data_IF_709412462756
#
_entry.id   IF_709412462756
#
_cell.length_a   1.000
_cell.length_b   1.000
_cell.length_c   1.000
_cell.angle_alpha   90.00
_cell.angle_beta   90.00
_cell.angle_gamma   90.00
#
_symmetry.space_group_name_H-M   'P 1'
#
loop_
_entity.id
_entity.type
_entity.pdbx_description
1 polymer ?
#
# COMPACT_ATOMS: atom_id res chain seq x y z
N UNK A 1 39.05 -10.60 12.38
CA UNK A 1 38.95 -10.96 11.55
C UNK A 1 38.26 -9.27 10.34
N UNK A 2 38.74 -9.21 9.41
CA UNK A 2 38.14 -7.93 8.77
C UNK A 2 37.49 -8.10 7.64
N UNK A 3 36.49 -8.01 7.32
CA UNK A 3 35.75 -8.22 5.96
C UNK A 3 35.24 -7.01 5.43
N UNK A 4 35.51 -7.03 3.95
CA UNK A 4 34.78 -5.70 3.38
C UNK A 4 33.79 -6.48 1.84
N UNK A 5 33.07 -5.83 1.80
CA UNK A 5 32.23 -5.56 0.45
C UNK A 5 31.89 -4.78 -0.38
N UNK A 6 31.77 -5.07 -1.40
CA UNK A 6 32.04 -3.77 -2.91
C UNK A 6 30.63 -3.99 -3.46
N UNK A 7 29.99 -3.73 -3.79
CA UNK A 7 28.38 -3.76 -4.21
C UNK A 7 28.56 -3.06 -5.68
N UNK A 8 28.48 -3.51 -6.67
CA UNK A 8 28.26 -2.24 -7.86
C UNK A 8 26.57 -2.58 -8.79
N UNK A 9 25.98 -1.79 -8.44
CA UNK A 9 24.62 -2.28 -9.14
C UNK A 9 24.74 -1.13 -10.27
N UNK A 10 23.74 -1.52 -11.60
CA UNK A 10 22.96 -0.76 -12.51
C UNK A 10 21.64 -1.24 -12.58
N UNK A 11 20.53 -0.56 -13.00
CA UNK A 11 19.09 -0.61 -13.02
C UNK A 11 18.99 0.48 -14.17
N UNK A 12 18.01 -0.23 -15.22
CA UNK A 12 17.77 0.34 -16.28
C UNK A 12 15.89 -0.07 -15.85
N UNK A 13 15.55 1.23 -16.56
CA UNK A 13 13.81 1.20 -16.42
C UNK A 13 13.29 1.67 -17.69
N UNK A 14 12.25 1.15 -18.15
CA UNK A 14 11.68 1.81 -19.19
C UNK A 14 9.81 0.99 -18.96
N UNK A 15 9.34 2.60 -19.14
CA UNK A 15 8.04 2.68 -18.52
C UNK A 15 6.91 3.11 -20.19
N UNK A 16 6.17 2.50 -20.24
CA UNK A 16 5.11 3.02 -21.15
C UNK A 16 3.82 2.68 -20.42
N UNK A 17 3.23 3.73 -21.04
CA UNK A 17 1.79 3.85 -20.22
C UNK A 17 0.67 5.05 -21.62
N UNK A 18 -0.37 4.22 -21.77
CA UNK A 18 -0.86 4.91 -22.71
C UNK A 18 -2.75 4.32 -22.25
N UNK A 19 -3.74 5.27 -22.68
CA UNK A 19 -4.88 5.19 -22.18
C UNK A 19 -5.79 5.56 -23.35
N UNK A 20 -7.03 5.58 -22.89
CA UNK A 20 -8.09 5.74 -23.77
C UNK A 20 -9.20 5.91 -23.09
N UNK A 21 -10.32 7.19 -23.07
CA UNK A 21 -11.41 7.59 -22.62
C UNK A 21 -12.02 7.81 -23.68
N UNK A 22 -13.68 7.41 -23.27
CA UNK A 22 -14.88 8.00 -23.90
C UNK A 22 -15.73 8.77 -23.14
N UNK A 23 -16.30 9.94 -23.48
CA UNK A 23 -17.46 10.10 -22.18
C UNK A 23 -18.80 10.63 -23.34
N UNK A 24 -19.83 10.16 -23.14
CA UNK A 24 -21.13 10.30 -24.36
C UNK A 24 -22.14 10.45 -23.59
N UNK A 25 -22.70 11.83 -23.61
CA UNK A 25 -23.75 12.23 -22.94
C UNK A 25 -24.85 12.48 -23.57
N UNK A 26 -26.04 11.77 -22.50
CA UNK A 26 -27.21 11.36 -23.07
C UNK A 26 -28.56 11.99 -22.25
N UNK A 27 -29.70 12.53 -22.85
CA UNK A 27 -30.45 13.32 -22.04
C UNK A 27 -30.30 14.29 -21.17
N UNK A 28 -30.78 14.94 -20.58
CA UNK A 28 -30.19 16.17 -19.73
C UNK A 28 -29.64 15.61 -18.41
N UNK A 29 -29.31 14.66 -17.99
CA UNK A 29 -28.84 13.98 -17.09
C UNK A 29 -27.28 12.91 -17.04
N UNK A 30 -27.87 11.96 -18.29
CA UNK A 30 -27.27 11.30 -18.54
C UNK A 30 -25.91 10.94 -18.89
N UNK A 31 -24.89 10.46 -18.44
CA UNK A 31 -23.68 10.29 -18.61
C UNK A 31 -23.15 8.94 -18.98
N UNK A 32 -22.49 8.02 -20.32
CA UNK A 32 -21.45 6.97 -19.84
C UNK A 32 -20.86 7.43 -20.22
N UNK A 33 -19.65 6.80 -19.75
CA UNK A 33 -18.06 6.67 -20.01
C UNK A 33 -17.64 5.42 -20.25
N UNK A 34 -16.25 5.60 -20.77
CA UNK A 34 -15.62 4.21 -21.04
C UNK A 34 -14.29 4.56 -20.93
N UNK A 35 -13.35 4.09 -19.95
CA UNK A 35 -11.96 3.91 -20.51
C UNK A 35 -10.96 2.73 -20.49
N UNK A 36 -9.96 2.76 -20.86
CA UNK A 36 -9.33 1.54 -21.43
C UNK A 36 -7.80 2.05 -20.90
N UNK A 37 -6.86 1.38 -20.18
CA UNK A 37 -5.47 1.91 -19.85
C UNK A 37 -4.83 0.74 -19.96
N UNK A 38 -3.57 0.77 -20.61
CA UNK A 38 -2.23 0.01 -20.68
C UNK A 38 -1.12 0.49 -20.03
N UNK A 39 -0.21 -0.40 -19.43
CA UNK A 39 0.91 -0.02 -18.56
C UNK A 39 1.73 -1.47 -18.69
N UNK A 40 3.27 -0.75 -19.10
CA UNK A 40 4.52 -1.62 -19.51
C UNK A 40 5.51 -1.06 -18.57
N UNK A 41 5.78 -1.84 -17.66
CA UNK A 41 7.16 -1.54 -16.76
C UNK A 41 8.50 -2.86 -16.92
N UNK A 42 9.17 -2.47 -17.35
CA UNK A 42 10.47 -3.49 -17.72
C UNK A 42 11.22 -2.89 -16.73
N UNK A 43 12.06 -3.67 -15.77
CA UNK A 43 13.35 -3.64 -15.09
C UNK A 43 14.13 -4.53 -15.51
N UNK A 44 15.55 -4.10 -15.81
CA UNK A 44 17.01 -4.82 -15.83
C UNK A 44 17.45 -4.21 -14.74
N UNK A 45 17.88 -4.72 -13.87
CA UNK A 45 18.84 -4.76 -12.56
C UNK A 45 20.23 -5.89 -13.15
N UNK A 46 21.23 -5.32 -12.93
CA UNK A 46 23.02 -5.84 -13.06
C UNK A 46 23.77 -5.55 -12.03
N UNK A 47 23.94 -6.90 -10.77
CA UNK A 47 24.35 -6.42 -9.86
C UNK A 47 25.55 -7.08 -9.69
N UNK A 48 26.76 -6.78 -9.41
CA UNK A 48 28.32 -7.15 -8.98
C UNK A 48 29.00 -7.40 -8.14
N UNK A 49 28.55 -8.54 -6.90
CA UNK A 49 28.63 -8.35 -5.46
C UNK A 49 30.18 -8.72 -5.20
N UNK A 50 31.31 -8.14 -4.65
CA UNK A 50 32.94 -8.67 -4.56
C UNK A 50 33.00 -8.92 -2.84
N UNK A 51 33.07 -9.84 -2.25
CA UNK A 51 33.69 -9.76 -1.15
C UNK A 51 34.32 -9.99 -0.73
N UNK A 52 34.79 -10.18 0.24
CA UNK A 52 36.38 -10.38 0.86
C UNK A 52 36.56 -10.44 1.96
N UNK A 53 37.06 -11.90 2.87
CA UNK A 53 36.80 -12.00 3.73
C UNK A 53 39.05 -12.37 4.37
N UNK A 54 39.12 -11.69 5.30
CA UNK A 54 40.57 -11.90 6.40
C UNK A 54 41.00 -12.66 7.20
N UNK A 55 41.34 -13.39 7.57
CA UNK A 55 41.38 -14.00 9.12
C UNK A 55 42.76 -14.47 9.59
N UNK A 56 43.14 -13.21 10.03
CA UNK A 56 44.47 -13.92 10.84
C UNK A 56 45.55 -13.25 10.00
N UNK A 57 46.68 -13.58 9.76
CA UNK A 57 47.44 -13.90 8.63
C UNK A 57 47.62 -14.73 7.58
N UNK A 58 46.28 -15.33 7.18
CA UNK A 58 45.74 -16.23 5.95
C UNK A 58 45.37 -15.28 4.90
N UNK A 59 45.78 -15.70 3.46
CA UNK A 59 45.54 -14.89 2.58
C UNK A 59 43.96 -14.39 2.59
N UNK A 60 43.86 -13.54 1.84
CA UNK A 60 42.48 -13.06 1.32
C UNK A 60 41.37 -13.92 0.86
N UNK A 61 40.06 -14.76 1.12
CA UNK A 61 39.51 -15.62 0.02
C UNK A 61 38.52 -14.36 -0.34
N UNK A 62 38.23 -14.40 -1.57
CA UNK A 62 37.27 -13.65 -2.25
C UNK A 62 36.45 -14.32 -2.83
N UNK A 63 34.77 -13.93 -2.48
CA UNK A 63 33.75 -14.62 -3.62
C UNK A 63 33.42 -13.28 -4.79
N UNK A 64 33.01 -14.04 -5.80
CA UNK A 64 32.58 -12.83 -6.41
C UNK A 64 31.27 -13.31 -7.06
N UNK A 65 30.32 -12.79 -6.77
CA UNK A 65 28.55 -12.94 -7.51
C UNK A 65 28.30 -11.56 -8.18
N UNK A 66 27.54 -12.38 -9.56
CA UNK A 66 27.06 -11.52 -9.86
C UNK A 66 25.32 -11.96 -10.59
N UNK A 67 24.56 -11.24 -10.47
CA UNK A 67 22.85 -11.10 -10.51
C UNK A 67 22.68 -10.52 -11.85
N UNK A 68 21.94 -10.55 -12.54
CA UNK A 68 20.84 -10.23 -13.89
C UNK A 68 19.73 -10.83 -13.51
N UNK A 69 18.88 -9.48 -13.05
CA UNK A 69 17.24 -9.25 -12.45
C UNK A 69 17.14 -9.07 -13.71
N UNK A 70 15.85 -9.44 -14.38
CA UNK A 70 15.02 -8.91 -15.87
C UNK A 70 13.02 -9.37 -14.82
N UNK A 71 13.31 -7.83 -14.80
CA UNK A 71 11.53 -7.97 -14.41
C UNK A 71 9.98 -7.28 -15.47
N UNK A 72 9.43 -8.19 -16.09
CA UNK A 72 8.18 -7.29 -16.99
C UNK A 72 6.87 -7.52 -15.64
N UNK A 73 6.18 -6.19 -16.00
CA UNK A 73 5.10 -5.94 -15.04
C UNK A 73 4.13 -5.03 -17.05
N UNK A 74 2.97 -6.12 -17.09
CA UNK A 74 2.10 -5.87 -17.86
C UNK A 74 0.61 -4.97 -17.62
N UNK A 75 -0.28 -3.98 -17.33
CA UNK A 75 -1.30 -3.78 -17.14
C UNK A 75 -2.70 -3.50 -18.11
N UNK A 76 -3.47 -4.33 -17.69
CA UNK A 76 -4.81 -3.80 -18.84
C UNK A 76 -5.56 -3.59 -17.91
N UNK A 77 -5.95 -2.01 -18.02
CA UNK A 77 -7.30 -2.09 -17.12
C UNK A 77 -8.78 -1.76 -18.15
N UNK A 78 -9.57 -1.99 -17.72
CA UNK A 78 -10.75 -1.69 -18.56
C UNK A 78 -12.25 -1.12 -17.79
N UNK A 79 -12.54 -0.11 -18.12
CA UNK A 79 -13.95 0.23 -16.59
C UNK A 79 -14.75 1.11 -17.67
N UNK A 80 -16.20 0.52 -17.49
CA UNK A 80 -17.28 1.75 -17.88
C UNK A 80 -18.51 1.50 -17.21
N UNK A 81 -18.73 2.92 -16.84
CA UNK A 81 -19.45 3.58 -16.14
C UNK A 81 -21.19 4.28 -16.80
N UNK A 82 -22.28 4.11 -16.07
CA UNK A 82 -23.41 4.69 -16.48
C UNK A 82 -23.72 5.74 -15.14
N UNK A 83 -24.31 6.81 -15.21
CA UNK A 83 -24.38 7.73 -14.24
C UNK A 83 -25.72 8.49 -15.18
N UNK A 84 -26.76 8.64 -13.91
CA UNK A 84 -28.18 9.22 -14.34
C UNK A 84 -28.78 9.66 -12.95
N UNK A 85 -29.52 11.01 -13.64
CA UNK A 85 -30.15 11.22 -11.79
C UNK A 85 -31.27 11.18 -12.59
N UNK A 86 -32.11 10.21 -11.49
CA UNK A 86 -33.23 10.05 -11.93
C UNK A 86 -34.30 10.88 -11.41
N UNK A 87 -33.85 11.67 -10.73
CA UNK A 87 -34.78 13.27 -10.44
C UNK A 87 -33.64 14.10 -9.92
N UNK A 88 -33.77 15.67 -9.11
CA UNK A 88 -33.45 16.32 -8.64
C UNK A 88 -32.60 16.11 -7.02
N UNK A 89 -33.34 14.91 -6.79
CA UNK A 89 -33.31 14.06 -5.23
C UNK A 89 -32.43 12.91 -5.59
N UNK A 90 -32.65 12.28 -6.57
CA UNK A 90 -32.04 11.15 -6.75
C UNK A 90 -30.69 10.94 -7.77
N UNK A 91 -29.79 10.21 -7.89
CA UNK A 91 -29.09 9.77 -8.68
C UNK A 91 -28.19 8.50 -8.44
N UNK A 92 -27.91 7.85 -9.59
CA UNK A 92 -27.38 6.53 -9.76
C UNK A 92 -26.12 6.04 -10.38
N UNK A 93 -25.32 5.61 -10.21
CA UNK A 93 -24.48 5.35 -10.90
C UNK A 93 -24.01 4.06 -10.53
N UNK A 94 -23.96 3.01 -11.74
CA UNK A 94 -23.63 1.48 -12.25
C UNK A 94 -22.01 1.91 -12.56
N UNK A 95 -21.50 0.43 -12.89
CA UNK A 95 -20.38 -0.01 -13.72
C UNK A 95 -19.68 -1.16 -13.51
N UNK A 96 -18.55 -1.33 -14.37
CA UNK A 96 -17.90 -2.12 -14.10
C UNK A 96 -16.30 -2.25 -14.38
N UNK A 97 -15.40 -3.07 -14.29
CA UNK A 97 -14.14 -2.71 -14.29
C UNK A 97 -13.86 -4.29 -14.00
N UNK A 98 -12.52 -4.01 -15.10
CA UNK A 98 -11.52 -5.46 -15.40
C UNK A 98 -10.26 -4.97 -15.46
N UNK A 99 -9.45 -5.55 -14.43
CA UNK A 99 -7.73 -5.50 -14.23
C UNK A 99 -7.67 -6.68 -14.52
N UNK A 100 -6.62 -6.72 -15.35
CA UNK A 100 -5.95 -7.97 -16.10
C UNK A 100 -3.91 -7.80 -15.98
N UNK A 101 -3.36 -8.35 -14.63
CA UNK A 101 -1.82 -7.98 -14.36
C UNK A 101 -0.86 -9.56 -14.36
N UNK A 102 0.02 -9.03 -15.50
CA UNK A 102 0.58 -10.36 -15.85
C UNK A 102 2.33 -9.46 -15.50
N UNK A 103 3.11 -10.45 -14.57
CA UNK A 103 4.16 -10.26 -13.71
C UNK A 103 5.36 -11.20 -15.03
N UNK A 104 6.44 -10.61 -15.25
CA UNK A 104 7.45 -11.79 -14.98
C UNK A 104 8.85 -11.38 -14.79
N UNK A 105 9.43 -11.98 -13.82
CA UNK A 105 10.45 -12.03 -13.21
C UNK A 105 11.75 -12.83 -13.39
N UNK A 106 12.55 -12.67 -13.88
CA UNK A 106 14.25 -14.13 -14.03
C UNK A 106 15.27 -13.18 -13.15
N UNK A 107 15.72 -14.59 -12.33
CA UNK A 107 17.00 -14.01 -11.43
C UNK A 107 18.34 -14.97 -12.29
N UNK A 108 19.27 -14.54 -12.79
CA UNK A 108 20.54 -15.65 -13.03
C UNK A 108 21.27 -15.35 -12.55
N UNK A 109 22.07 -15.55 -11.35
CA UNK A 109 23.24 -15.80 -10.47
C UNK A 109 24.14 -16.50 -10.68
N UNK A 110 25.61 -15.99 -10.96
CA UNK A 110 26.68 -16.75 -11.11
C UNK A 110 27.77 -16.26 -10.38
N UNK A 111 28.12 -17.49 -9.74
CA UNK A 111 29.79 -17.36 -8.97
C UNK A 111 30.48 -17.23 -9.81
N UNK A 112 31.76 -16.93 -9.73
CA UNK A 112 33.18 -16.87 -9.98
C UNK A 112 34.15 -17.96 -9.35
N UNK A 113 34.46 -18.80 -10.21
CA UNK A 113 34.84 -20.24 -9.42
C UNK A 113 36.02 -20.19 -10.23
N UNK A 114 37.56 -20.25 -9.45
CA UNK A 114 38.70 -20.82 -10.39
C UNK A 114 39.05 -19.63 -11.78
N UNK A 115 38.44 -18.92 -11.88
CA UNK A 115 38.27 -17.99 -12.96
C UNK A 115 36.89 -18.14 -14.11
N UNK A 116 36.32 -19.26 -13.87
CA UNK A 116 34.90 -18.99 -14.50
C UNK A 116 33.64 -18.76 -13.74
N UNK A 117 32.94 -18.14 -14.46
CA UNK A 117 31.97 -17.82 -14.40
C UNK A 117 31.08 -19.29 -13.66
N UNK A 118 30.39 -19.83 -13.32
CA UNK A 118 29.41 -20.98 -12.74
C UNK A 118 27.76 -20.36 -12.62
N UNK A 119 27.06 -21.10 -12.94
CA UNK A 119 25.58 -20.77 -12.60
C UNK A 119 25.51 -20.93 -11.35
N UNK A 120 25.00 -20.33 -10.47
CA UNK A 120 24.25 -20.82 -9.15
C UNK A 120 23.15 -21.44 -8.90
N UNK A 121 22.77 -22.19 -9.45
CA UNK A 121 21.26 -22.76 -9.61
C UNK A 121 20.79 -22.84 -8.14
N UNK A 122 21.08 -22.33 -7.07
CA UNK A 122 19.67 -22.06 -5.65
C UNK A 122 19.66 -20.99 -5.66
N UNK A 123 20.21 -19.77 -6.24
CA UNK A 123 19.84 -18.61 -6.23
C UNK A 123 19.06 -17.77 -7.31
N UNK A 124 19.67 -19.02 -8.37
CA UNK A 124 18.56 -18.51 -10.05
C UNK A 124 17.26 -19.29 -9.98
N UNK A 125 15.99 -18.42 -10.87
CA UNK A 125 15.10 -18.70 -10.51
C UNK A 125 13.82 -17.72 -11.05
N UNK A 126 13.02 -18.35 -11.40
CA UNK A 126 12.00 -17.57 -12.30
C UNK A 126 10.53 -17.39 -11.87
N UNK A 127 9.78 -16.26 -11.32
CA UNK A 127 8.67 -16.68 -10.76
C UNK A 127 7.66 -15.33 -11.93
N UNK A 128 6.42 -15.84 -12.34
CA UNK A 128 5.58 -15.39 -13.45
C UNK A 128 4.20 -15.45 -12.36
N UNK A 129 3.67 -14.52 -12.48
CA UNK A 129 2.16 -14.06 -11.73
C UNK A 129 1.47 -13.54 -12.15
N UNK A 130 0.04 -13.81 -12.51
CA UNK A 130 -1.29 -13.46 -13.41
C UNK A 130 -2.08 -12.97 -12.08
N UNK A 131 -3.23 -11.81 -12.18
CA UNK A 131 -4.18 -11.50 -11.67
C UNK A 131 -5.08 -10.87 -12.24
N UNK A 132 -6.28 -11.53 -12.16
CA UNK A 132 -7.38 -11.27 -13.21
C UNK A 132 -8.32 -10.61 -11.78
N UNK A 133 -8.90 -9.68 -12.14
CA UNK A 133 -10.06 -8.68 -11.21
C UNK A 133 -11.04 -8.23 -12.49
N UNK A 134 -12.48 -9.12 -11.39
CA UNK A 134 -13.65 -8.51 -11.96
C UNK A 134 -14.27 -7.73 -10.89
N UNK A 135 -15.10 -6.47 -11.64
CA UNK A 135 -15.74 -5.89 -10.57
C UNK A 135 -16.85 -5.46 -11.07
N UNK A 136 -18.32 -5.51 -10.53
CA UNK A 136 -19.53 -4.90 -10.99
C UNK A 136 -19.89 -3.45 -9.53
N UNK A 137 -20.56 -2.55 -9.76
CA UNK A 137 -20.57 -1.47 -8.53
C UNK A 137 -21.99 -0.71 -8.82
N UNK A 138 -22.66 -0.39 -8.00
CA UNK A 138 -23.41 0.36 -7.58
C UNK A 138 -24.04 1.24 -7.05
N UNK A 139 -24.00 2.70 -6.98
CA UNK A 139 -24.17 3.42 -6.11
C UNK A 139 -25.22 4.71 -6.31
N UNK A 140 -25.83 4.97 -5.10
CA UNK A 140 -27.20 5.74 -5.26
C UNK A 140 -26.70 6.66 -4.09
N UNK A 141 -27.02 8.28 -4.75
CA UNK A 141 -26.85 9.23 -4.48
C UNK A 141 -28.32 9.71 -4.02
N UNK A 142 -28.64 10.06 -2.86
CA UNK A 142 -29.94 10.94 -2.41
C UNK A 142 -30.34 11.78 -1.33
N UNK A 143 -30.58 12.77 -2.24
CA UNK A 143 -30.89 13.88 -0.91
C UNK A 143 -32.68 13.97 -0.44
N UNK A 144 -32.79 13.35 0.95
CA UNK A 144 -34.07 13.50 1.46
C UNK A 144 -34.28 14.84 2.06
N UNK A 145 -33.54 15.61 1.83
CA UNK A 145 -34.41 17.32 2.47
C UNK A 145 -32.76 17.97 1.70
N UNK A 146 -33.36 18.96 2.13
CA UNK A 146 -32.42 19.96 2.02
C UNK A 146 -31.14 20.56 2.67
N UNK A 147 -31.22 19.08 3.62
CA UNK A 147 -30.05 19.41 4.95
C UNK A 147 -29.37 17.92 4.61
N UNK A 148 -30.25 17.33 4.54
CA UNK A 148 -29.81 15.62 4.56
C UNK A 148 -29.64 15.04 3.33
N UNK A 149 -28.81 14.07 2.92
CA UNK A 149 -28.28 13.15 1.82
C UNK A 149 -27.37 12.19 2.38
N UNK A 150 -27.24 11.32 1.75
CA UNK A 150 -26.99 10.09 1.45
C UNK A 150 -26.56 9.65 0.36
N UNK A 151 -25.25 8.71 0.48
CA UNK A 151 -24.39 8.44 -0.76
C UNK A 151 -24.00 6.55 -0.30
N UNK A 152 -24.73 5.67 -0.70
CA UNK A 152 -24.85 4.38 -0.80
C UNK A 152 -24.32 3.61 -2.10
N UNK A 153 -22.96 2.80 -1.68
CA UNK A 153 -22.31 1.99 -2.68
C UNK A 153 -21.93 0.38 -2.28
N UNK A 154 -22.30 -0.44 -3.70
CA UNK A 154 -21.64 -1.45 -3.06
C UNK A 154 -21.30 -2.03 -4.67
N UNK A 155 -20.02 -2.57 -3.74
CA UNK A 155 -19.50 -3.03 -5.21
C UNK A 155 -19.12 -4.34 -4.68
N UNK A 156 -18.92 -5.26 -5.63
CA UNK A 156 -18.35 -6.94 -5.86
C UNK A 156 -17.40 -7.41 -6.44
N UNK A 157 -16.86 -8.04 -6.37
CA UNK A 157 -15.02 -8.17 -6.91
C UNK A 157 -14.74 -9.94 -6.65
N UNK A 158 -14.73 -9.79 -7.85
CA UNK A 158 -14.30 -11.32 -7.51
C UNK A 158 -12.48 -11.21 -8.43
N UNK A 159 -11.45 -11.94 -7.73
CA UNK A 159 -9.75 -11.86 -7.90
C UNK A 159 -9.69 -13.40 -8.41
N UNK A 160 -8.74 -13.55 -9.26
CA UNK A 160 -8.40 -15.19 -9.46
C UNK A 160 -6.76 -14.72 -9.89
N UNK A 161 -5.70 -15.32 -8.75
CA UNK A 161 -4.39 -15.25 -8.94
C UNK A 161 -3.60 -16.41 -9.32
N UNK A 162 -2.37 -16.44 -10.31
CA UNK A 162 -1.85 -17.50 -10.63
C UNK A 162 -0.56 -17.54 -9.60
N UNK A 163 0.20 -18.06 -9.46
CA UNK A 163 1.76 -17.29 -9.31
C UNK A 163 2.58 -19.08 -9.64
N UNK A 164 3.48 -18.84 -10.45
CA UNK A 164 3.99 -20.05 -10.84
C UNK A 164 5.85 -19.66 -10.35
N UNK A 165 6.57 -20.53 -9.69
CA UNK A 165 8.05 -20.10 -9.46
C UNK A 165 8.84 -21.50 -9.71
N UNK A 166 9.82 -20.98 -10.53
CA UNK A 166 10.71 -22.21 -10.70
C UNK A 166 12.52 -22.10 -10.61
N UNK A 167 12.75 -23.04 -9.78
CA UNK A 167 13.87 -22.90 -9.68
C UNK A 167 14.58 -24.29 -9.47
N UNK A 168 16.13 -24.91 -9.92
CA UNK A 168 16.60 -25.71 -9.83
C UNK A 168 16.87 -27.06 -8.73
N UNK A 169 15.83 -26.26 -7.74
CA UNK A 169 15.79 -27.24 -6.36
C UNK A 169 13.99 -27.74 -6.18
N UNK A 170 13.24 -26.60 -6.59
CA UNK A 170 11.49 -26.40 -6.49
C UNK A 170 10.93 -25.89 -7.44
N UNK A 171 10.05 -26.34 -7.99
CA UNK A 171 9.10 -25.75 -9.05
C UNK A 171 7.77 -25.71 -7.78
N UNK A 172 7.10 -24.97 -8.12
CA UNK A 172 5.82 -24.49 -7.33
C UNK A 172 4.69 -23.68 -8.02
N UNK A 173 3.55 -24.09 -8.24
CA UNK A 173 2.14 -23.21 -8.31
C UNK A 173 1.28 -22.84 -7.59
N UNK A 174 0.81 -21.55 -7.61
CA UNK A 174 -0.29 -21.39 -6.38
C UNK A 174 -1.49 -20.75 -7.12
N UNK A 175 -2.28 -21.25 -6.50
CA UNK A 175 -4.02 -20.15 -7.07
C UNK A 175 -4.61 -20.01 -5.87
N UNK A 176 -5.09 -18.91 -5.96
CA UNK A 176 -6.05 -17.86 -5.08
C UNK A 176 -7.12 -17.56 -5.75
N UNK A 177 -8.27 -17.83 -5.58
CA UNK A 177 -9.91 -17.20 -6.03
C UNK A 177 -10.33 -16.69 -4.66
N UNK A 178 -11.18 -15.47 -4.80
CA UNK A 178 -11.44 -15.09 -3.86
C UNK A 178 -12.82 -13.96 -4.25
N UNK A 179 -14.30 -14.01 -3.76
CA UNK A 179 -15.29 -12.84 -3.65
C UNK A 179 -15.22 -12.00 -2.75
N UNK A 180 -15.09 -10.84 -2.86
CA UNK A 180 -15.50 -9.61 -1.76
C UNK A 180 -16.58 -8.62 -2.19
N UNK A 181 -17.56 -8.66 -1.50
CA UNK A 181 -18.70 -7.01 -1.00
C UNK A 181 -18.01 -6.23 -0.37
N UNK A 182 -17.78 -4.76 -0.84
CA UNK A 182 -17.04 -3.43 -0.13
C UNK A 182 -18.18 -2.69 -0.11
N UNK A 183 -19.11 -2.65 0.84
CA UNK A 183 -20.10 -1.29 0.82
C UNK A 183 -19.19 -0.62 1.30
N UNK A 184 -20.07 0.59 1.05
CA UNK A 184 -19.92 2.28 1.49
C UNK A 184 -20.72 2.62 1.85
N UNK A 185 -21.00 3.63 2.65
CA UNK A 185 -22.08 4.71 3.51
C UNK A 185 -21.49 5.83 3.72
N UNK A 186 -21.81 6.91 3.31
CA UNK A 186 -21.76 8.78 3.63
C UNK A 186 -23.12 8.61 4.02
N UNK A 187 -23.45 9.25 5.18
CA UNK A 187 -24.28 10.07 5.53
C UNK A 187 -23.83 11.82 6.11
N UNK A 188 -24.67 12.88 5.96
CA UNK A 188 -24.35 14.08 5.38
C UNK A 188 -25.50 14.77 6.21
N UNK A 189 -25.40 15.05 7.28
CA UNK A 189 -26.70 16.07 7.61
C UNK A 189 -26.12 17.61 8.47
N UNK A 190 -26.51 18.96 7.80
CA UNK A 190 -26.51 20.00 7.91
C UNK A 190 -27.33 20.73 9.38
N UNK A 191 -26.82 20.50 10.67
CA UNK A 191 -27.59 20.92 11.40
C UNK A 191 -28.53 22.59 11.31
N UNK A 192 -27.16 23.30 10.79
CA UNK A 192 -27.56 24.93 10.86
C UNK A 192 -25.87 24.89 9.86
N UNK A 193 -25.82 26.51 9.42
CA UNK A 193 -24.96 26.52 8.25
C UNK A 193 -23.72 26.64 8.77
N UNK A 194 -23.26 26.58 10.02
CA UNK A 194 -22.32 26.52 10.70
C UNK A 194 -21.69 25.28 11.61
N UNK A 195 -23.00 24.40 11.23
CA UNK A 195 -23.02 22.78 12.02
C UNK A 195 -23.40 21.86 11.13
N UNK A 196 -21.94 20.82 10.36
CA UNK A 196 -21.97 19.72 9.54
C UNK A 196 -21.69 18.36 10.22
N UNK A 197 -22.44 17.56 10.60
CA UNK A 197 -22.17 16.29 10.54
C UNK A 197 -21.93 15.57 9.48
N UNK A 198 -21.05 14.13 9.54
CA UNK A 198 -20.75 13.23 8.60
C UNK A 198 -20.78 11.85 9.42
N UNK A 199 -21.12 10.67 8.71
CA UNK A 199 -20.62 9.77 9.24
C UNK A 199 -20.24 8.71 7.48
N UNK A 200 -19.42 8.31 8.03
CA UNK A 200 -18.96 6.98 7.07
C UNK A 200 -18.74 6.28 7.21
N UNK A 201 -18.81 5.17 6.55
CA UNK A 201 -18.11 3.58 6.83
C UNK A 201 -17.99 3.01 5.24
N UNK A 202 -16.78 2.70 5.30
CA UNK A 202 -16.13 1.71 3.64
C UNK A 202 -15.05 0.68 4.24
N UNK A 203 -15.46 -0.48 3.44
CA UNK A 203 -14.91 -1.51 3.39
C UNK A 203 -14.17 -1.57 1.99
N UNK A 204 -12.70 -1.84 1.84
CA UNK A 204 -11.43 -2.01 1.10
C UNK A 204 -10.74 -3.04 1.46
N UNK A 205 -10.18 -3.57 0.34
CA UNK A 205 -9.16 -4.24 -0.02
C UNK A 205 -8.03 -4.16 -0.33
N UNK A 206 -6.77 -4.14 0.75
CA UNK A 206 -5.14 -4.27 0.05
C UNK A 206 -4.36 -5.12 -0.07
N UNK A 207 -4.33 -5.70 -1.60
CA UNK A 207 -3.48 -6.54 -2.07
C UNK A 207 -2.34 -6.69 -1.47
N UNK A 208 -1.41 -7.54 -2.02
CA UNK A 208 -0.15 -7.76 -0.97
C UNK A 208 0.78 -6.99 -2.41
N UNK A 209 1.60 -6.25 -2.22
CA UNK A 209 2.78 -6.27 -3.24
C UNK A 209 3.36 -7.12 -3.99
N UNK A 210 3.27 -7.50 -5.32
CA UNK A 210 4.12 -8.10 -6.25
C UNK A 210 5.32 -8.62 -5.74
N UNK A 211 6.05 -7.55 -5.56
CA UNK A 211 7.63 -7.86 -4.39
C UNK A 211 7.30 -8.50 -3.42
N UNK A 212 6.34 -8.47 -2.31
CA UNK A 212 6.21 -9.37 -1.30
C UNK A 212 5.92 -10.57 -1.50
N UNK A 213 5.52 -11.42 -2.65
CA UNK A 213 4.88 -12.21 -2.83
C UNK A 213 5.91 -12.83 -3.90
N UNK A 214 7.21 -12.03 -4.47
CA UNK A 214 8.13 -12.60 -5.04
C UNK A 214 9.17 -13.53 -4.51
N UNK A 215 9.26 -14.97 -4.27
CA UNK A 215 9.92 -15.84 -3.34
C UNK A 215 11.26 -16.13 -3.65
N UNK A 216 11.86 -14.65 -4.29
CA UNK A 216 13.11 -15.07 -4.39
C UNK A 216 14.25 -14.70 -3.16
N UNK A 217 15.20 -15.49 -2.70
CA UNK A 217 15.67 -15.21 -1.49
C UNK A 217 16.96 -13.94 -2.06
N UNK A 218 16.76 -13.16 -1.05
CA UNK A 218 17.87 -11.96 -1.49
C UNK A 218 18.45 -11.76 -0.36
N UNK A 219 19.62 -12.12 -0.30
CA UNK A 219 20.97 -12.42 0.77
C UNK A 219 21.44 -10.94 1.07
N UNK A 220 20.72 -10.33 1.89
CA UNK A 220 21.62 -9.23 2.59
C UNK A 220 22.83 -9.50 3.44
N UNK A 221 23.10 -10.54 4.56
CA UNK A 221 23.82 -10.91 4.85
C UNK A 221 24.02 -12.05 5.37
N UNK A 222 25.67 -13.05 6.08
CA UNK A 222 25.93 -14.28 5.98
C UNK A 222 24.62 -15.03 6.98
N UNK A 223 23.71 -13.99 8.18
CA UNK A 223 22.95 -14.53 8.55
C UNK A 223 21.25 -13.86 8.11
N UNK A 224 21.01 -12.95 8.13
CA UNK A 224 20.14 -12.31 7.48
C UNK A 224 19.63 -12.53 5.89
N UNK A 225 18.53 -12.81 5.14
CA UNK A 225 18.01 -13.20 4.46
C UNK A 225 16.20 -12.67 4.07
N UNK A 226 16.05 -11.81 2.84
CA UNK A 226 14.65 -11.48 2.58
C UNK A 226 14.29 -12.43 1.77
N UNK A 227 12.93 -12.91 2.04
CA UNK A 227 12.27 -13.64 1.02
C UNK A 227 11.20 -12.89 0.95
N UNK A 228 10.03 -13.06 -0.39
CA UNK A 228 8.76 -12.60 -0.30
C UNK A 228 8.07 -14.14 0.30
N UNK A 229 6.74 -13.94 -0.15
CA UNK A 229 5.36 -15.01 0.52
C UNK A 229 4.63 -15.33 -0.51
N UNK A 230 4.78 -16.06 -1.53
CA UNK A 230 3.38 -16.36 -2.62
C UNK A 230 1.99 -16.95 -1.70
N UNK A 231 1.72 -17.21 -0.28
CA UNK A 231 0.77 -17.76 -0.07
C UNK A 231 0.31 -15.86 0.88
N UNK A 232 0.75 -14.79 0.69
CA UNK A 232 -0.06 -13.81 1.33
C UNK A 232 -1.76 -13.74 0.60
N UNK A 233 -2.37 -13.09 1.77
CA UNK A 233 -3.71 -13.00 1.44
C UNK A 233 -3.81 -11.69 1.34
N UNK A 234 -4.87 -10.40 0.68
CA UNK A 234 -5.12 -9.58 0.80
C UNK A 234 -5.86 -9.10 2.10
N UNK A 235 -5.57 -8.19 2.31
CA UNK A 235 -6.25 -7.11 3.54
C UNK A 235 -7.55 -6.82 3.93
N UNK A 236 -8.43 -7.15 4.64
CA UNK A 236 -10.12 -6.19 4.39
C UNK A 236 -9.63 -5.49 5.57
N UNK A 237 -10.08 -4.28 4.94
CA UNK A 237 -10.33 -3.14 6.33
C UNK A 237 -11.68 -2.69 6.01
N UNK A 238 -12.29 -2.50 7.49
CA UNK A 238 -13.70 -1.78 7.65
C UNK A 238 -13.12 -0.37 8.37
N UNK A 239 -13.44 0.44 7.73
CA UNK A 239 -13.67 1.86 8.63
C UNK A 239 -14.90 2.44 8.72
N UNK A 240 -15.25 3.03 9.81
CA UNK A 240 -16.20 3.74 10.69
C UNK A 240 -15.50 5.56 11.24
N UNK A 241 -16.20 6.36 10.24
CA UNK A 241 -15.91 7.42 10.96
C UNK A 241 -16.64 8.36 10.82
N UNK A 242 -16.69 9.31 11.77
CA UNK A 242 -17.88 10.08 12.78
C UNK A 242 -17.08 12.02 12.45
N UNK A 243 -17.70 12.88 11.52
CA UNK A 243 -16.84 14.16 11.52
C UNK A 243 -18.06 15.15 11.75
N UNK A 244 -17.75 15.88 12.74
CA UNK A 244 -17.86 17.31 12.71
C UNK A 244 -17.22 18.21 12.32
N UNK A 245 -17.90 19.61 10.92
CA UNK A 245 -17.14 20.62 10.99
C UNK A 245 -18.04 21.55 11.55
N UNK A 246 -17.46 22.11 12.06
CA UNK A 246 -17.82 23.75 12.95
C UNK A 246 -17.30 25.15 12.00
N UNK A 247 -18.38 25.80 11.60
CA UNK A 247 -18.09 26.77 10.80
C UNK A 247 -16.91 26.94 9.74
N UNK A 248 -17.19 25.90 9.05
CA UNK A 248 -15.73 25.40 7.92
C UNK A 248 -14.43 26.10 8.48
N UNK A 249 -14.07 25.91 9.58
CA UNK A 249 -12.92 25.87 10.16
C UNK A 249 -12.38 24.67 11.04
N UNK A 250 -13.50 24.25 11.86
CA UNK A 250 -12.68 23.02 13.31
C UNK A 250 -13.56 22.11 12.72
N UNK A 251 -12.57 21.23 12.62
CA UNK A 251 -12.78 19.76 12.16
C UNK A 251 -12.70 18.59 13.75
N UNK A 252 -13.82 17.78 13.53
CA UNK A 252 -13.50 16.71 14.72
C UNK A 252 -14.12 15.44 14.19
N UNK A 253 -12.94 14.99 14.38
CA UNK A 253 -12.91 13.37 13.49
C UNK A 253 -12.67 12.43 14.49
N UNK A 254 -14.11 11.17 14.78
CA UNK A 254 -13.79 10.06 15.71
C UNK A 254 -13.54 8.80 14.82
N UNK A 255 -12.96 7.95 14.56
CA UNK A 255 -12.73 7.15 13.76
C UNK A 255 -12.36 5.41 14.45
N UNK A 256 -12.60 4.46 14.06
CA UNK A 256 -12.64 2.73 14.28
C UNK A 256 -12.11 2.58 12.91
N UNK A 257 -11.24 1.69 12.86
CA UNK A 257 -10.28 0.66 11.83
C UNK A 257 -10.00 -0.67 12.11
N UNK A 258 -11.06 -1.57 11.16
CA UNK A 258 -10.17 -2.99 12.35
C UNK A 258 -9.76 -3.20 10.16
N UNK A 259 -8.30 -3.91 10.44
CA UNK A 259 -8.24 -4.62 9.28
C UNK A 259 -7.79 -6.18 9.40
N UNK A 260 -8.23 -6.83 8.82
CA UNK A 260 -8.10 -8.30 8.98
C UNK A 260 -7.07 -8.92 7.99
N UNK A 261 -6.22 -9.91 8.36
CA UNK A 261 -5.03 -10.56 7.76
C UNK A 261 -4.11 -9.12 7.48
N UNK A 262 -3.48 -7.94 7.99
CA UNK A 262 -2.82 -7.49 7.59
C UNK A 262 -1.25 -7.79 7.37
N UNK A 263 -0.58 -7.16 6.26
CA UNK A 263 0.92 -7.72 6.03
C UNK A 263 1.53 -7.15 6.31
N UNK A 264 2.38 -7.44 7.27
CA UNK A 264 3.78 -6.81 7.67
C UNK A 264 5.18 -7.56 7.96
N UNK A 265 5.90 -7.28 7.40
CA UNK A 265 7.00 -7.67 7.10
C UNK A 265 7.84 -8.43 8.78
N UNK A 266 7.79 -9.43 8.95
CA UNK A 266 8.14 -10.29 10.05
C UNK A 266 9.84 -10.82 10.13
N UNK A 267 10.32 -11.43 11.17
CA UNK A 267 11.32 -11.89 11.54
C UNK A 267 11.20 -13.57 11.64
N UNK A 268 11.79 -14.43 10.83
CA UNK A 268 11.48 -15.86 11.00
C UNK A 268 12.58 -16.36 11.41
N UNK A 269 13.33 -16.65 12.50
CA UNK A 269 14.47 -17.51 12.94
C UNK A 269 14.76 -19.26 12.92
N UNK A 270 15.53 -19.58 11.92
CA UNK A 270 15.65 -20.81 11.58
C UNK A 270 16.68 -21.31 12.50
N UNK A 271 16.42 -22.73 12.92
CA UNK A 271 17.08 -23.75 13.51
C UNK A 271 18.94 -23.36 13.53
N UNK A 272 19.36 -23.03 12.62
CA UNK A 272 20.53 -23.21 11.92
C UNK A 272 21.45 -20.93 12.44
N UNK A 273 19.90 -20.26 12.99
CA UNK A 273 20.81 -18.94 13.80
C UNK A 273 20.51 -18.50 12.30
N UNK A 274 20.05 -18.95 11.02
CA UNK A 274 19.58 -17.66 10.11
C UNK A 274 17.96 -16.86 10.31
N UNK A 275 18.13 -15.58 9.58
CA UNK A 275 16.60 -14.79 9.90
C UNK A 275 16.71 -14.29 8.53
N UNK A 276 15.42 -14.86 8.67
CA UNK A 276 14.42 -14.53 7.08
C UNK A 276 13.67 -13.18 7.59
N UNK A 277 13.79 -12.61 6.98
CA UNK A 277 12.43 -11.38 6.72
C UNK A 277 11.64 -11.78 5.32
N UNK A 278 10.28 -11.74 6.26
CA UNK A 278 9.30 -12.52 5.28
C UNK A 278 8.28 -11.61 5.80
N UNK A 279 7.63 -11.30 4.52
CA UNK A 279 5.82 -10.67 4.98
C UNK A 279 5.35 -11.93 5.22
N UNK A 280 4.07 -11.46 5.93
CA UNK A 280 3.31 -12.42 6.85
C UNK A 280 1.94 -11.91 6.94
N UNK A 281 0.82 -12.21 6.43
CA UNK A 281 -0.42 -12.26 7.28
C UNK A 281 -0.69 -12.35 8.66
N UNK A 282 -0.74 -11.01 9.47
CA UNK A 282 -0.74 -11.24 11.12
C UNK A 282 -2.46 -11.79 11.16
N UNK A 283 -2.86 -11.55 12.24
CA UNK A 283 -4.37 -11.96 12.73
C UNK A 283 -4.88 -11.11 12.67
N UNK A 284 -4.98 -9.69 12.95
CA UNK A 284 -5.50 -8.65 12.52
C UNK A 284 -4.53 -7.29 13.54
N UNK A 285 -5.44 -6.12 12.83
CA UNK A 285 -4.86 -4.84 13.36
C UNK A 285 -6.23 -4.11 14.26
N UNK A 286 -6.46 -3.49 15.55
CA UNK A 286 -7.50 -2.52 15.37
C UNK A 286 -7.20 -0.90 15.66
N UNK A 287 -7.37 -0.37 15.11
CA UNK A 287 -7.56 1.47 15.67
C UNK A 287 -8.40 2.28 15.73
N UNK A 288 -8.04 2.76 16.31
CA UNK A 288 -9.18 3.93 17.06
C UNK A 288 -8.31 5.21 17.40
N UNK A 289 -9.08 6.40 16.76
CA UNK A 289 -8.45 7.71 17.36
C UNK A 289 -9.48 8.64 17.06
N UNK A 290 -8.89 9.97 17.39
CA UNK A 290 -9.26 11.43 17.32
C UNK A 290 -8.31 12.11 16.58
N UNK A 291 -9.23 12.97 15.83
CA UNK A 291 -8.24 13.91 14.66
C UNK A 291 -9.13 15.50 15.10
N UNK A 292 -8.10 16.48 15.93
CA UNK A 292 -8.74 17.67 15.61
C UNK A 292 -8.12 18.71 14.58
N UNK A 293 -8.79 18.91 14.01
CA UNK A 293 -8.13 20.19 12.87
C UNK A 293 -8.79 21.77 13.06
N UNK A 294 -7.86 22.43 13.24
CA UNK A 294 -8.38 23.70 13.39
C UNK A 294 -7.59 24.74 12.15
N UNK A 295 -8.54 25.28 11.51
CA UNK A 295 -7.80 25.56 10.51
C UNK A 295 -8.62 27.53 9.86
N UNK A 296 -7.21 28.15 9.32
CA UNK A 296 -7.78 29.45 9.01
C UNK A 296 -7.88 30.34 10.18
N UNK A 297 -6.65 29.55 11.25
CA UNK A 297 -7.03 30.66 12.30
C UNK A 297 -6.32 32.08 12.29
N UNK A 298 -6.75 33.01 12.72
CA UNK A 298 -6.41 34.63 11.68
C UNK A 298 -6.09 35.11 13.63
N UNK A 299 -4.84 34.84 14.57
CA UNK A 299 -4.44 35.84 15.93
C UNK A 299 -4.24 37.18 15.38
N UNK A 300 -3.38 37.34 14.48
CA UNK A 300 -3.31 38.61 13.99
C UNK A 300 -3.84 38.52 12.50
N UNK A 301 -4.17 39.43 11.85
CA UNK A 301 -4.66 39.93 10.15
C UNK A 301 -3.06 39.14 9.39
N UNK A 302 -1.91 39.72 9.90
CA UNK A 302 -0.49 39.28 8.90
C UNK A 302 -0.10 37.64 9.51
N UNK A 303 -0.90 37.07 10.32
CA UNK A 303 -0.67 35.75 10.69
C UNK A 303 -2.07 34.61 10.85
N UNK A 304 -1.88 33.83 9.59
CA UNK A 304 -2.74 32.37 9.49
C UNK A 304 -2.02 31.00 10.03
N UNK A 305 -2.76 30.61 10.64
CA UNK A 305 -2.25 29.26 11.25
C UNK A 305 -3.33 27.99 11.49
N UNK A 306 -2.84 27.00 11.39
CA UNK A 306 -3.44 25.79 10.88
C UNK A 306 -2.88 24.39 11.38
N UNK A 307 -3.94 24.17 12.32
CA UNK A 307 -3.43 23.30 13.75
C UNK A 307 -3.68 21.76 13.34
N UNK A 308 -3.52 20.85 13.39
CA UNK A 308 -3.75 19.48 12.99
C UNK A 308 -3.42 18.21 14.21
N UNK A 309 -4.35 17.85 14.82
CA UNK A 309 -3.76 17.33 16.15
C UNK A 309 -4.38 15.60 16.02
N UNK A 310 -4.22 14.53 16.38
CA UNK A 310 -4.15 13.40 15.98
C UNK A 310 -4.00 12.70 17.35
N UNK A 311 -4.93 11.62 17.92
CA UNK A 311 -4.03 10.37 18.80
C UNK A 311 -4.79 9.21 18.54
N UNK A 312 -4.28 8.23 18.35
CA UNK A 312 -4.42 6.66 17.44
C UNK A 312 -4.09 6.01 18.21
N UNK A 313 -4.92 5.23 18.95
CA UNK A 313 -4.32 3.99 19.70
C UNK A 313 -4.72 2.79 18.64
N UNK A 314 -3.37 2.04 18.45
CA UNK A 314 -3.17 1.02 17.67
C UNK A 314 -2.77 -0.64 18.08
N UNK A 315 -3.59 -1.51 17.81
CA UNK A 315 -2.77 -2.84 18.32
C UNK A 315 -3.01 -3.64 17.03
N UNK A 316 -1.88 -4.44 17.08
CA UNK A 316 -1.66 -5.70 16.46
C UNK A 316 -1.64 -6.61 17.07
N UNK A 317 -1.99 -8.10 16.36
CA UNK A 317 -2.10 -9.68 17.20
C UNK A 317 -1.68 -10.29 16.09
N UNK A 318 -1.08 -11.29 16.60
CA UNK A 318 -0.29 -12.28 15.29
C UNK A 318 -0.36 -13.37 16.71
N UNK A 319 -0.04 -14.79 15.48
CA UNK A 319 -0.34 -16.14 16.48
C UNK A 319 1.47 -16.64 15.95
N UNK A 320 1.93 -16.95 17.24
CA UNK A 320 3.12 -17.43 17.43
C UNK A 320 3.37 -18.78 18.17
N UNK A 321 4.03 -19.70 18.09
CA UNK A 321 4.42 -20.43 18.53
C UNK A 321 3.37 -21.11 19.78
N UNK A 322 1.90 -21.29 19.04
CA UNK A 322 0.98 -21.42 19.65
C UNK A 322 0.07 -20.46 21.03
N UNK A 323 0.94 -19.32 20.85
CA UNK A 323 0.69 -18.22 21.84
C UNK A 323 0.36 -17.13 20.39
N UNK A 324 -0.82 -16.10 21.05
CA UNK A 324 -1.37 -14.92 20.69
C UNK A 324 -0.45 -13.59 21.01
N UNK A 325 0.80 -13.23 20.62
CA UNK A 325 1.55 -12.44 20.80
C UNK A 325 0.73 -10.85 20.67
N UNK A 326 0.66 -9.58 21.56
CA UNK A 326 0.20 -8.08 20.97
C UNK A 326 1.20 -7.57 21.00
N UNK A 327 1.35 -6.68 20.28
CA UNK A 327 1.81 -5.21 20.46
C UNK A 327 1.13 -3.49 20.46
N UNK A 328 0.80 -2.98 21.25
CA UNK A 328 0.05 -1.87 21.14
C UNK A 328 0.65 -0.50 21.74
N UNK A 329 0.37 0.76 21.03
CA UNK A 329 0.78 1.62 21.02
C UNK A 329 -0.28 2.71 20.90
N UNK A 330 -0.39 4.27 21.66
CA UNK A 330 -1.40 5.45 21.16
C UNK A 330 -0.34 6.46 20.77
N UNK A 331 -0.39 7.11 19.95
CA UNK A 331 0.01 7.73 19.34
C UNK A 331 0.20 9.04 19.27
N UNK A 332 0.44 9.98 19.40
CA UNK A 332 0.09 11.30 19.19
C UNK A 332 0.64 11.85 17.77
N UNK A 333 -0.04 12.43 17.41
CA UNK A 333 0.47 13.42 16.45
C UNK A 333 0.24 15.34 16.41
N UNK A 334 1.14 16.15 15.87
CA UNK A 334 0.53 17.24 15.98
C UNK A 334 1.57 18.00 14.55
N UNK A 335 0.55 18.85 14.06
CA UNK A 335 1.24 19.17 12.87
C UNK A 335 0.69 20.53 12.66
N UNK A 336 1.49 21.86 12.41
CA UNK A 336 1.16 22.92 12.92
C UNK A 336 2.05 23.80 11.42
N UNK A 337 1.26 24.69 10.48
CA UNK A 337 1.75 25.43 10.02
C UNK A 337 1.66 26.72 10.09
N UNK A 338 2.52 27.95 10.05
CA UNK A 338 1.69 29.68 9.90
C UNK A 338 2.38 30.28 9.13
N UNK A 339 1.52 30.66 8.30
CA UNK A 339 1.75 31.73 7.25
C UNK A 339 1.64 32.72 7.80
N UNK A 340 2.88 33.82 7.68
CA UNK A 340 2.95 35.33 7.63
C UNK A 340 3.28 36.04 6.52
N UNK A 341 2.23 37.33 6.57
CA UNK A 341 2.46 37.99 5.59
C UNK A 341 2.90 39.60 6.34
N UNK A 342 4.19 39.98 6.07
CA UNK A 342 4.67 41.04 6.54
C UNK A 342 4.76 42.25 5.63
N UNK A 343 5.08 43.81 6.27
CA UNK A 343 5.06 44.36 5.49
C UNK A 343 6.43 44.70 4.65
N UNK A 344 5.79 45.56 3.76
CA UNK A 344 6.97 45.34 2.43
C UNK A 344 6.47 44.43 1.25
N UNK A 345 5.80 43.45 1.21
CA UNK A 345 5.18 42.12 0.24
C UNK A 345 5.75 41.06 0.28
N UNK A 346 6.29 41.00 1.69
CA UNK A 346 7.05 39.92 2.49
C UNK A 346 6.31 38.82 2.91
N UNK A 347 5.99 37.64 2.20
CA UNK A 347 5.77 36.10 3.27
C UNK A 347 6.77 35.29 3.59
N UNK A 348 6.35 34.61 4.81
CA UNK A 348 7.24 33.86 5.48
C UNK A 348 6.25 32.82 6.34
N UNK A 349 6.58 31.63 6.16
CA UNK A 349 5.97 29.93 6.56
C UNK A 349 6.92 29.67 7.16
N UNK A 350 6.12 28.71 8.59
CA UNK A 350 7.25 27.83 9.83
C UNK A 350 6.02 26.78 9.96
N UNK A 351 6.88 25.87 9.65
CA UNK A 351 5.94 24.14 9.67
C UNK A 351 6.69 23.74 10.90
N UNK A 352 5.76 22.95 11.53
CA UNK A 352 6.01 22.33 12.93
C UNK A 352 5.38 21.20 12.82
N UNK A 353 5.94 20.05 13.11
CA UNK A 353 5.50 18.58 13.12
C UNK A 353 6.28 17.69 14.58
N UNK A 354 5.41 16.97 14.93
CA UNK A 354 5.61 15.91 15.49
C UNK A 354 4.88 14.58 15.91
N UNK A 355 5.88 13.79 16.13
CA UNK A 355 5.03 12.44 15.94
C UNK A 355 5.49 11.71 17.36
N UNK A 356 4.78 11.13 17.99
CA UNK A 356 5.09 10.07 19.24
C UNK A 356 5.59 8.31 18.35
N UNK A 357 5.80 7.71 19.33
CA UNK A 357 5.79 6.58 18.91
C UNK A 357 5.10 5.71 17.97
N UNK A 358 5.47 5.47 17.00
CA UNK A 358 4.38 4.35 16.10
C UNK A 358 4.56 2.82 16.05
N UNK A 359 3.92 1.97 15.59
CA UNK A 359 3.67 0.07 15.92
C UNK A 359 3.47 0.08 14.17
N UNK A 360 4.39 -0.75 13.93
CA UNK A 360 3.84 -1.33 12.26
C UNK A 360 4.49 -3.41 12.73
N UNK A 361 3.44 -3.69 13.03
CA UNK A 361 3.39 -5.61 13.03
C UNK A 361 3.86 -5.47 14.41
N UNK A 362 5.17 -6.19 14.10
CA UNK A 362 6.16 -6.36 15.19
C UNK A 362 6.97 -5.40 15.93
N UNK A 363 7.26 -4.57 14.79
CA UNK A 363 7.95 -3.37 15.13
C UNK A 363 7.71 -1.71 15.63
N UNK A 364 8.48 -1.81 16.58
CA UNK A 364 8.12 -0.10 17.13
C UNK A 364 9.48 0.71 16.46
N UNK A 365 8.77 2.31 16.12
CA UNK A 365 9.63 2.97 15.64
C UNK A 365 9.34 4.61 16.10
N UNK A 366 10.39 5.44 16.42
CA UNK A 366 10.72 6.28 17.61
C UNK A 366 11.20 7.23 15.91
N UNK A 367 10.74 8.33 16.14
CA UNK A 367 10.77 9.37 15.37
C UNK A 367 11.69 10.34 16.49
#
# INVERSE_FOLDING_TARGET
>A
SHRSATDSHSRKNTNIIGGANMIYKFAKTGKWDASFDYQLFNQEDNHLLKSFFQTGIHPVKGDTLSGITNGDIKIYSGQTNLSYDISDKFGITTGLKSVLVHISNDALYKNLIAGDWREDSDLSSSFAYHENIYAGYFQLNAKWSARFSTEIGLRLESTYTKSNYSSAVQDSVFNQSYVHLFPTLLAQYQLSENHNLSMAYSRRIVRPNYRNMNPFVEVRDQFLYEQGNTELRPELIDNIEISWLLKKRYSFNVFYSHRNDPISLSFLVEDNNRVILMPLNLSGNNSFGLRVGLNNLKPFQWWTSHINGSLTYKKFSWATLGKTLKNEVTTPMLHISNEFTLPYGWDAEALGFYSGEMIEGQTRVNF
#
